data_IF_066675397826
#
_entry.id   IF_066675397826
#
_cell.length_a   1.000
_cell.length_b   1.000
_cell.length_c   1.000
_cell.angle_alpha   90.00
_cell.angle_beta   90.00
_cell.angle_gamma   90.00
#
_symmetry.space_group_name_H-M   'P 1'
#
loop_
_entity.id
_entity.type
_entity.pdbx_description
1 polymer ?
#
# COMPACT_ATOMS: atom_id res chain seq x y z
N UNK A 1 -32.62 -9.54 -41.76
CA UNK A 1 -30.90 -9.83 -41.68
C UNK A 1 -31.04 -10.35 -39.82
N UNK A 2 -31.86 -11.27 -39.85
CA UNK A 2 -31.52 -11.51 -38.13
C UNK A 2 -30.80 -13.12 -38.34
N UNK A 3 -31.05 -13.77 -39.26
CA UNK A 3 -30.20 -15.19 -39.53
C UNK A 3 -28.68 -15.16 -39.49
N UNK A 4 -28.10 -13.93 -40.68
CA UNK A 4 -27.38 -14.06 -40.39
C UNK A 4 -26.16 -13.81 -39.24
N UNK A 5 -26.49 -12.81 -38.31
CA UNK A 5 -25.82 -12.39 -37.24
C UNK A 5 -25.84 -13.50 -36.16
N UNK A 6 -27.31 -14.37 -36.58
CA UNK A 6 -27.44 -15.72 -35.17
C UNK A 6 -26.57 -16.75 -35.88
N UNK A 7 -26.13 -17.07 -37.38
CA UNK A 7 -25.32 -17.78 -37.85
C UNK A 7 -23.65 -17.73 -37.53
N UNK A 8 -23.30 -16.65 -37.78
CA UNK A 8 -22.08 -15.91 -37.33
C UNK A 8 -21.72 -16.15 -35.96
N UNK A 9 -22.67 -15.80 -34.81
CA UNK A 9 -21.93 -16.04 -33.53
C UNK A 9 -22.19 -17.20 -33.31
N UNK A 10 -23.11 -18.24 -33.56
CA UNK A 10 -22.75 -19.35 -33.03
C UNK A 10 -21.41 -20.07 -33.75
N UNK A 11 -21.15 -19.43 -34.79
CA UNK A 11 -19.79 -19.85 -35.66
C UNK A 11 -18.55 -19.75 -34.95
N UNK A 12 -18.76 -18.30 -34.68
CA UNK A 12 -17.55 -18.45 -33.39
C UNK A 12 -17.55 -18.63 -31.58
N UNK A 13 -18.74 -19.00 -30.98
CA UNK A 13 -19.20 -19.67 -30.42
C UNK A 13 -19.11 -21.79 -30.24
N UNK A 14 -18.68 -22.16 -31.95
CA UNK A 14 -18.31 -23.07 -32.00
C UNK A 14 -16.55 -23.36 -32.17
N UNK A 15 -16.25 -21.99 -32.55
CA UNK A 15 -14.72 -21.43 -32.12
C UNK A 15 -14.38 -21.66 -31.04
N UNK A 16 -15.39 -22.14 -29.86
CA UNK A 16 -15.38 -21.85 -28.68
C UNK A 16 -14.11 -21.90 -27.65
N UNK A 17 -13.18 -21.89 -27.74
CA UNK A 17 -11.82 -22.49 -27.15
C UNK A 17 -10.88 -21.08 -26.84
N UNK A 18 -11.17 -20.48 -27.85
CA UNK A 18 -10.66 -18.91 -28.22
C UNK A 18 -10.60 -17.60 -27.50
N UNK A 19 -11.81 -18.05 -27.15
CA UNK A 19 -12.71 -16.45 -26.70
C UNK A 19 -11.92 -16.45 -25.10
N UNK A 20 -11.82 -17.03 -24.10
CA UNK A 20 -11.25 -16.80 -22.75
C UNK A 20 -9.80 -16.45 -23.42
N UNK A 21 -9.31 -16.90 -24.14
CA UNK A 21 -7.38 -16.37 -24.28
C UNK A 21 -7.76 -14.73 -24.42
N UNK A 22 -8.46 -14.50 -25.46
CA UNK A 22 -8.82 -12.88 -26.25
C UNK A 22 -9.57 -12.20 -24.83
N UNK A 23 -10.21 -12.80 -24.10
CA UNK A 23 -10.74 -12.15 -22.80
C UNK A 23 -9.58 -12.05 -21.89
N UNK A 24 -8.74 -13.04 -21.49
CA UNK A 24 -7.44 -13.43 -20.87
C UNK A 24 -6.39 -12.23 -21.21
N UNK A 25 -6.24 -11.95 -22.86
CA UNK A 25 -5.45 -11.17 -23.30
C UNK A 25 -6.05 -9.41 -23.14
N UNK A 26 -7.26 -9.09 -22.89
CA UNK A 26 -7.36 -8.04 -22.91
C UNK A 26 -7.21 -7.06 -21.40
N UNK A 27 -7.77 -8.51 -20.65
CA UNK A 27 -6.82 -7.83 -19.17
C UNK A 27 -5.85 -8.23 -18.80
N UNK A 28 -5.02 -8.97 -19.67
CA UNK A 28 -3.47 -8.55 -19.45
C UNK A 28 -3.13 -7.58 -19.91
N UNK A 29 -3.54 -6.91 -20.56
CA UNK A 29 -3.58 -5.27 -22.00
C UNK A 29 -3.52 -4.80 -21.15
N UNK A 30 -4.38 -4.60 -19.98
CA UNK A 30 -4.76 -3.67 -19.08
C UNK A 30 -4.03 -3.46 -17.67
N UNK A 31 -4.05 -4.74 -17.77
CA UNK A 31 -2.93 -4.74 -16.31
C UNK A 31 -1.18 -3.77 -16.80
N UNK A 32 -0.67 -5.34 -17.75
CA UNK A 32 0.61 -4.46 -18.15
C UNK A 32 0.25 -3.08 -19.16
N UNK A 33 -0.14 -2.51 -19.58
CA UNK A 33 -0.12 -1.21 -20.20
C UNK A 33 -1.13 -0.30 -19.88
N UNK A 34 -1.90 -0.13 -18.61
CA UNK A 34 -2.95 0.53 -17.77
C UNK A 34 -2.11 0.51 -16.35
N UNK A 35 -1.44 -0.26 -15.98
CA UNK A 35 -0.94 -0.59 -14.67
C UNK A 35 0.39 -0.62 -14.62
N UNK A 36 1.26 -1.06 -15.56
CA UNK A 36 2.35 -1.01 -15.77
C UNK A 36 3.64 -0.43 -14.71
N UNK A 37 3.11 1.14 -14.30
CA UNK A 37 3.80 1.51 -13.65
C UNK A 37 3.34 1.29 -11.82
N UNK A 38 1.85 0.60 -11.83
CA UNK A 38 1.35 0.47 -10.45
C UNK A 38 2.16 -1.08 -9.98
N UNK A 39 1.94 -1.88 -10.82
CA UNK A 39 2.15 -3.10 -10.12
C UNK A 39 3.85 -3.51 -10.17
N UNK A 40 4.46 -3.29 -9.03
CA UNK A 40 5.92 -3.35 -8.80
C UNK A 40 6.25 -4.79 -8.50
N UNK A 41 7.03 -5.45 -9.43
CA UNK A 41 7.47 -6.56 -9.54
C UNK A 41 8.42 -6.50 -8.07
N UNK A 42 7.70 -7.44 -6.94
CA UNK A 42 8.73 -7.47 -5.22
C UNK A 42 8.72 -8.90 -5.09
N UNK A 43 9.03 -9.16 -4.05
CA UNK A 43 9.22 -10.18 -3.57
C UNK A 43 7.42 -10.88 -2.65
N UNK A 44 6.90 -9.78 -2.69
CA UNK A 44 5.32 -9.95 -2.15
C UNK A 44 4.77 -10.47 -3.10
N UNK A 45 4.93 -9.71 -4.42
CA UNK A 45 4.05 -10.38 -5.70
C UNK A 45 4.67 -11.45 -5.76
N UNK A 46 5.76 -12.01 -5.62
CA UNK A 46 6.21 -13.62 -5.64
C UNK A 46 5.68 -14.78 -4.86
N UNK A 47 5.69 -14.23 -3.34
CA UNK A 47 5.00 -15.06 -2.29
C UNK A 47 3.72 -15.02 -2.90
N UNK A 48 3.07 -14.11 -3.28
CA UNK A 48 1.12 -13.80 -3.80
C UNK A 48 1.30 -14.46 -4.65
N UNK A 49 2.10 -14.93 -5.27
CA UNK A 49 1.59 -15.93 -6.45
C UNK A 49 1.70 -17.48 -6.09
N UNK A 50 2.80 -17.59 -5.54
CA UNK A 50 2.93 -18.72 -4.55
C UNK A 50 1.39 -18.99 -3.86
N UNK A 51 1.14 -18.10 -2.82
CA UNK A 51 -0.19 -17.95 -2.30
C UNK A 51 -1.21 -18.95 -2.88
N UNK A 52 -1.51 -18.21 -3.93
CA UNK A 52 -2.35 -18.32 -4.94
C UNK A 52 -2.33 -19.74 -5.44
N UNK A 53 -1.31 -20.23 -5.92
CA UNK A 53 -1.54 -22.15 -5.89
C UNK A 53 -1.79 -22.63 -4.79
N UNK A 54 -1.77 -22.31 -3.38
CA UNK A 54 -1.30 -22.82 -2.45
C UNK A 54 -3.07 -22.72 -1.83
N UNK A 55 -3.61 -22.06 -1.82
CA UNK A 55 -5.13 -21.48 -1.45
C UNK A 55 -5.97 -21.24 -2.48
N UNK A 56 -5.98 -21.58 -3.64
CA UNK A 56 -7.22 -21.47 -4.80
C UNK A 56 -7.84 -22.79 -4.84
N UNK A 57 -8.79 -23.18 -4.32
CA UNK A 57 -9.19 -24.08 -4.47
C UNK A 57 -11.28 -24.09 -4.80
N UNK A 58 -11.13 -24.72 -6.34
CA UNK A 58 -12.25 -24.70 -7.05
C UNK A 58 -13.57 -25.47 -6.72
N UNK A 59 -14.38 -25.07 -6.13
CA UNK A 59 -16.22 -25.83 -5.70
C UNK A 59 -16.62 -26.44 -7.61
N UNK A 60 -16.79 -27.63 -7.66
CA UNK A 60 -16.92 -27.95 -9.02
C UNK A 60 -18.43 -28.21 -9.16
N UNK A 61 -19.32 -28.45 -7.99
CA UNK A 61 -20.17 -28.48 -7.54
C UNK A 61 -20.81 -27.54 -7.69
N UNK A 62 -20.73 -26.50 -7.35
CA UNK A 62 -20.88 -24.51 -7.06
C UNK A 62 -20.77 -24.54 -8.35
N UNK A 63 -22.30 -23.72 -8.77
CA UNK A 63 -22.44 -22.55 -9.72
C UNK A 63 -21.47 -21.25 -9.38
N UNK A 64 -20.45 -20.45 -10.51
CA UNK A 64 -19.97 -19.76 -10.36
C UNK A 64 -21.43 -18.36 -10.37
N UNK A 65 -20.43 -17.76 -9.20
CA UNK A 65 -21.30 -16.73 -8.83
C UNK A 65 -21.46 -15.22 -9.80
N UNK A 66 -21.92 -14.51 -10.05
CA UNK A 66 -21.81 -12.94 -10.59
C UNK A 66 -21.39 -12.10 -9.61
N UNK A 67 -21.38 -11.88 -8.60
CA UNK A 67 -20.74 -11.67 -7.27
C UNK A 67 -19.62 -10.67 -7.50
N UNK A 68 -18.09 -11.73 -8.44
CA UNK A 68 -17.14 -10.52 -8.68
C UNK A 68 -17.98 -9.55 -9.83
N UNK A 69 -18.45 -9.54 -10.97
CA UNK A 69 -18.83 -9.11 -11.56
C UNK A 69 -19.22 -7.91 -11.64
N UNK A 70 -21.00 -8.02 -10.36
CA UNK A 70 -21.23 -6.67 -9.37
C UNK A 70 -19.90 -5.67 -8.86
N UNK A 71 -18.98 -6.44 -8.21
CA UNK A 71 -18.16 -6.42 -7.56
C UNK A 71 -17.08 -5.41 -8.46
N UNK A 72 -16.54 -5.53 -10.02
CA UNK A 72 -15.76 -5.20 -10.94
C UNK A 72 -16.67 -4.14 -11.39
N UNK A 73 -17.96 -4.47 -12.02
CA UNK A 73 -18.45 -3.26 -12.33
C UNK A 73 -18.79 -1.82 -11.32
N UNK A 74 -18.84 -2.01 -9.95
CA UNK A 74 -18.89 -1.02 -9.07
C UNK A 74 -17.64 -0.32 -8.94
N UNK A 75 -16.36 -1.40 -8.87
CA UNK A 75 -14.86 -0.33 -9.35
C UNK A 75 -15.08 0.12 -10.45
N UNK A 76 -15.64 -0.27 -11.56
CA UNK A 76 -15.36 0.08 -12.76
C UNK A 76 -16.23 1.68 -12.84
N UNK A 77 -17.10 1.64 -11.82
CA UNK A 77 -17.92 3.09 -12.01
C UNK A 77 -17.74 3.92 -11.10
N UNK A 78 -16.75 3.48 -10.08
CA UNK A 78 -16.12 4.36 -9.10
C UNK A 78 -14.63 4.90 -9.74
N UNK A 79 -14.15 4.10 -10.62
CA UNK A 79 -12.72 4.76 -11.26
C UNK A 79 -13.62 6.03 -12.30
N UNK A 80 -14.50 5.63 -13.42
CA UNK A 80 -15.39 6.67 -13.96
C UNK A 80 -15.29 7.78 -12.87
N UNK A 81 -15.92 8.04 -11.53
CA UNK A 81 -16.02 9.28 -10.95
C UNK A 81 -15.02 9.76 -10.63
N UNK A 82 -14.12 9.03 -9.90
CA UNK A 82 -12.73 9.12 -9.35
C UNK A 82 -11.65 8.25 -10.17
N UNK A 83 -11.03 8.56 -10.78
CA UNK A 83 -10.35 8.09 -11.41
C UNK A 83 -8.75 7.83 -10.74
N UNK A 84 -8.92 6.70 -9.82
CA UNK A 84 -7.87 6.18 -8.99
C UNK A 84 -7.47 5.01 -9.55
N UNK A 85 -5.96 4.65 -10.15
CA UNK A 85 -5.86 3.74 -10.62
C UNK A 85 -6.19 2.09 -9.61
N UNK A 86 -6.44 2.26 -8.34
CA UNK A 86 -6.56 1.58 -7.58
C UNK A 86 -8.22 0.58 -8.09
N UNK A 87 -9.20 1.55 -7.98
CA UNK A 87 -10.05 0.76 -8.78
C UNK A 87 -9.98 0.27 -9.91
N UNK A 88 -9.55 0.63 -10.49
CA UNK A 88 -9.16 -0.17 -12.35
C UNK A 88 -8.82 -1.44 -12.01
N UNK A 89 -7.12 -1.44 -10.99
CA UNK A 89 -6.89 -2.61 -10.79
C UNK A 89 -7.63 -3.66 -9.76
N UNK A 90 -8.62 -3.04 -8.89
CA UNK A 90 -9.59 -3.95 -8.23
C UNK A 90 -10.81 -4.47 -9.11
N UNK A 91 -11.03 -3.58 -9.91
CA UNK A 91 -12.34 -4.27 -11.23
C UNK A 91 -11.22 -5.22 -12.23
N UNK A 92 -10.13 -5.04 -12.37
CA UNK A 92 -9.40 -5.92 -13.45
C UNK A 92 -9.23 -7.16 -12.64
N UNK A 93 -8.93 -7.54 -11.82
CA UNK A 93 -8.36 -8.56 -10.55
C UNK A 93 -10.02 -9.54 -10.51
N UNK A 94 -11.47 -8.75 -10.13
CA UNK A 94 -12.38 -9.01 -9.98
C UNK A 94 -12.79 -9.77 -11.26
N UNK A 95 -12.62 -8.63 -12.20
CA UNK A 95 -12.96 -9.78 -14.14
C UNK A 95 -11.85 -10.42 -14.15
N UNK A 96 -10.89 -10.90 -13.47
CA UNK A 96 -9.81 -12.45 -13.57
C UNK A 96 -10.55 -13.16 -13.06
N UNK A 97 -10.99 -12.51 -11.37
CA UNK A 97 -11.78 -14.09 -10.69
C UNK A 97 -13.45 -14.30 -11.35
N UNK A 98 -13.90 -13.48 -12.19
CA UNK A 98 -14.79 -14.32 -12.57
C UNK A 98 -15.10 -14.68 -14.16
N UNK A 99 -13.74 -14.21 -14.69
CA UNK A 99 -13.31 -15.46 -15.86
C UNK A 99 -12.96 -16.76 -14.98
N UNK A 100 -12.20 -17.04 -13.95
CA UNK A 100 -11.92 -18.04 -13.38
C UNK A 100 -12.73 -18.82 -12.72
N UNK A 101 -14.07 -18.28 -12.41
CA UNK A 101 -15.37 -18.98 -11.89
C UNK A 101 -16.26 -19.35 -13.00
N UNK A 102 -16.25 -18.78 -14.31
CA UNK A 102 -17.18 -19.29 -15.24
C UNK A 102 -16.61 -20.49 -15.71
N UNK A 103 -15.19 -20.64 -15.80
CA UNK A 103 -13.91 -22.05 -16.16
C UNK A 103 -14.11 -23.11 -15.24
N UNK A 104 -13.78 -23.26 -13.94
CA UNK A 104 -13.29 -23.87 -13.24
C UNK A 104 -14.60 -24.41 -11.70
N UNK A 105 -15.41 -23.24 -12.21
CA UNK A 105 -16.76 -23.67 -10.75
C UNK A 105 -16.18 -22.34 -9.56
N UNK A 106 -17.25 -22.31 -8.76
CA UNK A 106 -16.73 -21.51 -7.31
C UNK A 106 -15.95 -21.07 -6.80
N UNK A 107 -15.33 -19.81 -6.98
CA UNK A 107 -13.66 -19.93 -6.05
C UNK A 107 -14.03 -19.77 -4.29
N UNK A 108 -12.73 -20.38 -3.53
CA UNK A 108 -13.07 -20.18 -2.53
C UNK A 108 -12.70 -18.70 -1.54
N UNK A 109 -12.81 -17.75 -0.64
CA UNK A 109 -12.35 -16.65 -0.51
C UNK A 109 -11.09 -16.35 0.17
N UNK A 110 -9.90 -17.35 0.41
CA UNK A 110 -8.88 -17.17 0.42
C UNK A 110 -8.30 -16.17 -0.82
N UNK A 111 -8.78 -16.91 -1.61
CA UNK A 111 -7.67 -16.30 -2.99
C UNK A 111 -7.87 -14.49 -3.30
N UNK A 112 -9.15 -14.36 -3.14
CA UNK A 112 -9.31 -12.81 -2.83
C UNK A 112 -8.65 -12.09 -1.55
N UNK A 113 -7.73 -12.78 -0.60
CA UNK A 113 -7.47 -12.35 0.32
C UNK A 113 -6.24 -11.91 0.13
N UNK A 114 -5.67 -12.89 -0.85
CA UNK A 114 -3.71 -13.09 -1.45
C UNK A 114 -3.86 -11.89 -2.07
N UNK A 115 -5.19 -11.58 -3.23
CA UNK A 115 -5.03 -10.30 -3.75
C UNK A 115 -5.12 -9.25 -3.23
N UNK A 116 -5.51 -8.83 -2.76
CA UNK A 116 -6.11 -8.05 -1.70
C UNK A 116 -4.53 -7.76 -0.78
N UNK A 117 -4.27 -8.54 0.08
CA UNK A 117 -2.53 -8.58 0.30
C UNK A 117 -1.58 -8.25 -0.70
N UNK A 118 -1.44 -8.74 -2.27
CA UNK A 118 -0.74 -8.21 -3.27
C UNK A 118 -0.88 -6.86 -4.04
N UNK A 119 -2.00 -6.38 -3.52
CA UNK A 119 -2.57 -5.05 -4.00
C UNK A 119 -1.49 -3.93 -3.92
N UNK A 120 -1.14 -3.25 -4.19
CA UNK A 120 -0.73 -2.14 -3.97
C UNK A 120 -1.45 -0.88 -2.83
N UNK A 121 -2.90 -1.44 -2.82
CA UNK A 121 -3.80 -0.52 -1.34
C UNK A 121 -3.58 -1.11 -0.39
N UNK A 122 -3.17 -2.02 -0.25
CA UNK A 122 -2.44 -3.27 0.99
C UNK A 122 -1.01 -2.76 1.30
N UNK A 123 -0.21 -2.31 0.49
CA UNK A 123 1.26 -1.62 1.12
C UNK A 123 1.35 -0.17 1.03
N UNK A 124 -0.10 0.28 0.27
CA UNK A 124 -0.25 1.76 1.23
C UNK A 124 -0.92 2.07 2.42
N UNK A 125 -2.09 1.23 2.46
CA UNK A 125 -2.22 1.15 3.75
C UNK A 125 -0.91 1.19 4.63
N UNK A 126 -0.71 0.09 4.59
CA UNK A 126 0.43 -0.69 5.38
C UNK A 126 1.95 0.60 5.79
N UNK A 127 1.89 1.31 5.18
CA UNK A 127 2.93 2.36 4.59
C UNK A 127 2.38 3.61 5.90
N UNK A 128 1.51 3.59 5.10
CA UNK A 128 0.47 5.07 5.92
C UNK A 128 0.51 4.32 7.75
N UNK A 129 0.25 3.39 8.19
CA UNK A 129 0.27 2.79 9.24
C UNK A 129 1.05 2.87 10.40
N UNK A 130 2.49 2.10 9.24
CA UNK A 130 3.59 1.97 10.13
C UNK A 130 4.51 2.90 10.62
N UNK A 131 4.52 4.40 9.83
CA UNK A 131 5.39 5.15 10.72
C UNK A 131 4.67 5.65 12.18
N UNK A 132 3.62 5.87 12.38
CA UNK A 132 3.31 5.94 13.98
C UNK A 132 3.74 4.85 14.57
N UNK A 133 3.17 3.44 14.19
CA UNK A 133 3.91 2.38 14.55
C UNK A 133 5.33 2.40 15.35
N UNK A 134 5.97 2.60 14.30
CA UNK A 134 7.35 2.75 14.57
C UNK A 134 7.69 3.24 15.37
N UNK A 135 7.22 4.63 15.58
CA UNK A 135 7.76 5.21 16.64
C UNK A 135 7.39 5.55 18.03
N UNK A 136 5.96 4.80 17.98
CA UNK A 136 5.45 3.89 19.18
C UNK A 136 6.49 2.85 19.80
N UNK A 137 6.72 2.27 18.87
CA UNK A 137 7.77 0.88 18.96
C UNK A 137 8.98 0.94 19.35
N UNK A 138 9.85 1.97 18.84
CA UNK A 138 10.82 2.93 19.33
C UNK A 138 10.25 3.44 20.80
N UNK A 139 9.88 4.18 21.03
CA UNK A 139 9.56 4.51 22.37
C UNK A 139 9.51 3.71 23.29
N UNK A 140 8.63 2.42 22.93
CA UNK A 140 8.40 0.99 24.16
C UNK A 140 9.66 0.52 23.91
N UNK A 141 10.49 0.29 23.13
CA UNK A 141 11.99 -0.57 23.10
C UNK A 141 12.59 0.54 24.21
N UNK A 142 12.65 1.33 24.09
CA UNK A 142 13.49 2.10 24.75
C UNK A 142 13.03 2.50 25.88
N UNK A 143 12.09 2.27 26.19
CA UNK A 143 11.16 1.89 27.86
C UNK A 143 11.98 0.68 28.74
N UNK A 144 11.72 -0.54 27.48
CA UNK A 144 11.99 -1.47 28.28
C UNK A 144 13.09 -1.17 28.64
N UNK A 145 14.32 -1.05 27.90
CA UNK A 145 15.69 -1.50 27.72
C UNK A 145 16.27 -0.14 29.20
N UNK A 146 15.26 0.96 29.25
CA UNK A 146 15.47 2.05 30.55
C UNK A 146 14.99 1.03 31.60
N UNK A 147 14.34 0.33 31.49
CA UNK A 147 13.64 -0.89 32.98
C UNK A 147 14.96 -1.76 33.32
N UNK A 148 15.18 -2.38 31.91
CA UNK A 148 16.60 -3.32 32.31
C UNK A 148 17.49 -2.32 32.83
N UNK A 149 18.03 -1.32 33.33
CA UNK A 149 18.85 -0.32 33.91
C UNK A 149 19.95 0.40 32.88
N UNK A 150 19.61 0.00 31.46
CA UNK A 150 20.61 0.91 30.61
C UNK A 150 20.25 2.10 30.30
N UNK A 151 21.32 3.28 30.66
CA UNK A 151 21.15 4.74 29.94
C UNK A 151 21.00 4.69 28.13
N UNK A 152 19.59 5.07 28.33
CA UNK A 152 19.08 4.99 26.81
C UNK A 152 18.04 6.05 26.57
N UNK A 153 18.37 7.07 25.72
CA UNK A 153 17.92 8.23 25.37
C UNK A 153 17.01 8.08 24.03
N UNK A 154 15.83 8.37 23.68
CA UNK A 154 15.25 8.49 22.60
C UNK A 154 14.88 9.61 21.72
N UNK A 155 14.81 9.28 20.69
CA UNK A 155 14.61 10.66 19.92
C UNK A 155 13.79 10.32 18.61
N UNK A 156 12.37 10.61 18.73
CA UNK A 156 11.95 10.32 17.17
C UNK A 156 12.17 8.56 16.89
N UNK A 157 12.25 8.06 15.88
CA UNK A 157 13.16 6.87 15.48
C UNK A 157 14.19 6.48 15.80
N UNK A 158 14.99 7.32 16.50
CA UNK A 158 16.55 6.64 16.92
C UNK A 158 16.19 6.41 18.55
N UNK A 159 17.34 5.23 18.82
CA UNK A 159 17.69 4.86 20.22
C UNK A 159 18.95 5.43 20.53
N UNK A 160 19.50 6.06 21.43
CA UNK A 160 20.67 6.22 21.79
C UNK A 160 21.31 5.45 23.13
N UNK A 161 21.91 4.40 22.62
CA UNK A 161 22.52 3.66 24.36
C UNK A 161 24.09 3.77 23.75
N UNK A 162 24.40 3.88 25.16
CA UNK A 162 26.23 4.06 25.56
C UNK A 162 26.98 4.88 24.22
N UNK A 163 26.51 5.48 24.13
CA UNK A 163 27.21 6.57 22.39
C UNK A 163 27.04 6.03 21.09
N UNK A 164 26.39 4.60 20.88
CA UNK A 164 25.55 4.55 19.59
C UNK A 164 24.43 4.52 19.12
N UNK A 165 24.06 5.42 18.33
CA UNK A 165 22.82 5.46 17.49
C UNK A 165 22.20 3.96 16.87
N UNK A 166 21.21 4.05 17.48
CA UNK A 166 20.04 2.73 16.34
C UNK A 166 18.85 3.35 15.77
N UNK A 167 18.70 3.39 14.77
CA UNK A 167 17.82 4.14 13.82
C UNK A 167 16.89 2.88 13.42
N UNK A 168 15.25 3.20 14.08
CA UNK A 168 14.22 2.00 13.70
C UNK A 168 13.67 2.77 12.24
N UNK A 169 14.43 2.60 11.00
CA UNK A 169 14.16 2.90 9.94
C UNK A 169 13.07 1.97 8.88
N UNK A 170 12.48 2.44 8.12
CA UNK A 170 11.67 1.07 6.98
C UNK A 170 12.56 0.31 6.52
N UNK A 171 13.75 0.28 6.24
CA UNK A 171 14.80 -0.75 6.13
C UNK A 171 14.63 -1.33 7.01
N UNK A 172 14.86 -1.52 8.26
CA UNK A 172 14.05 -2.29 9.53
C UNK A 172 13.19 -3.76 9.19
N UNK A 173 12.71 -3.82 7.75
CA UNK A 173 11.95 -5.24 6.89
C UNK A 173 10.64 -4.97 7.53
N UNK A 174 10.25 -4.29 8.32
CA UNK A 174 9.23 -4.83 8.81
C UNK A 174 7.58 -4.85 8.12
N UNK A 175 8.10 -3.66 7.09
CA UNK A 175 6.35 -3.96 5.85
C UNK A 175 6.77 -4.91 5.22
N UNK A 176 7.43 -5.76 4.49
CA UNK A 176 7.95 -6.49 3.73
C UNK A 176 7.61 -7.79 4.62
N UNK A 177 8.34 -7.55 6.14
CA UNK A 177 7.94 -8.87 7.37
C UNK A 177 6.51 -8.83 7.26
N UNK A 178 5.71 -8.19 7.49
CA UNK A 178 4.18 -7.81 7.76
C UNK A 178 3.19 -8.60 5.97
N UNK A 179 3.49 -8.57 5.19
CA UNK A 179 2.87 -8.96 4.02
C UNK A 179 3.68 -9.97 3.82
N UNK A 180 4.47 -10.41 4.13
CA UNK A 180 5.39 -11.80 3.88
C UNK A 180 4.53 -12.67 5.50
N UNK A 181 4.41 -12.25 6.55
CA UNK A 181 3.76 -13.02 7.48
C UNK A 181 2.65 -13.87 6.78
N UNK A 182 1.66 -12.39 6.34
CA UNK A 182 0.20 -12.50 5.86
C UNK A 182 0.35 -13.87 4.96
N UNK A 183 1.09 -13.53 4.13
CA UNK A 183 0.82 -14.00 2.77
C UNK A 183 1.41 -16.13 3.43
N UNK A 184 2.04 -16.24 4.14
CA UNK A 184 2.70 -17.38 4.62
C UNK A 184 1.73 -17.75 5.24
N UNK A 185 1.04 -16.74 5.91
CA UNK A 185 -0.18 -17.43 7.20
C UNK A 185 -1.58 -18.10 6.54
N UNK A 186 -1.47 -17.40 5.30
CA UNK A 186 -2.73 -17.77 4.09
C UNK A 186 -2.47 -18.92 3.62
N UNK A 187 -1.31 -19.41 2.99
CA UNK A 187 -0.23 -20.17 2.73
C UNK A 187 -0.89 -21.61 3.46
N UNK A 188 -0.69 -21.23 4.85
CA UNK A 188 -0.50 -22.25 5.83
C UNK A 188 -1.97 -22.61 6.38
N UNK A 189 -2.72 -21.77 6.32
CA UNK A 189 -4.15 -21.60 6.33
C UNK A 189 -5.26 -22.83 5.33
N UNK A 190 -4.41 -22.59 4.09
CA UNK A 190 -4.69 -22.96 2.45
C UNK A 190 -4.33 -24.73 2.52
N UNK A 191 -3.37 -24.54 2.98
CA UNK A 191 -2.64 -26.07 3.12
C UNK A 191 -3.06 -26.68 4.12
N UNK A 192 -3.49 -26.53 5.06
CA UNK A 192 -4.34 -27.12 6.26
C UNK A 192 -5.67 -27.66 6.10
N UNK A 193 -6.45 -26.62 5.25
CA UNK A 193 -7.88 -26.60 5.04
C UNK A 193 -7.63 -27.42 3.70
N UNK A 194 -6.65 -27.82 3.32
CA UNK A 194 -6.49 -29.04 1.77
C UNK A 194 -6.45 -30.77 2.82
N UNK A 195 -5.68 -30.32 3.49
CA UNK A 195 -4.87 -31.44 4.27
C UNK A 195 -6.37 -32.18 4.86
N UNK A 196 -7.32 -31.14 5.85
CA UNK A 196 -7.62 -32.03 6.99
C UNK A 196 -9.15 -32.10 6.33
N UNK A 197 -9.16 -31.51 5.20
CA UNK A 197 -10.99 -30.98 3.90
C UNK A 197 -11.73 -30.76 4.72
N UNK A 198 -10.93 -29.64 5.27
CA UNK A 198 -11.97 -28.79 6.48
C UNK A 198 -11.60 -27.57 5.84
N UNK A 199 -12.88 -26.45 5.60
CA UNK A 199 -13.14 -25.07 5.39
C UNK A 199 -12.81 -24.15 7.11
N UNK A 200 -12.54 -22.98 7.23
CA UNK A 200 -12.49 -21.99 7.74
C UNK A 200 -13.56 -20.85 7.46
N UNK A 201 -14.13 -20.62 8.58
CA UNK A 201 -15.15 -19.33 8.17
C UNK A 201 -14.11 -18.11 7.95
N UNK A 202 -14.69 -17.34 7.14
CA UNK A 202 -14.02 -15.90 6.67
C UNK A 202 -13.24 -15.04 7.85
N UNK A 203 -14.74 -15.04 9.03
CA UNK A 203 -14.56 -14.22 10.15
C UNK A 203 -13.33 -15.01 11.45
N UNK A 204 -13.15 -15.90 11.24
CA UNK A 204 -12.01 -16.42 12.09
C UNK A 204 -10.67 -16.58 10.54
N UNK A 205 -10.63 -16.86 9.88
CA UNK A 205 -9.52 -16.40 8.78
C UNK A 205 -9.31 -15.25 8.84
N UNK A 206 -9.86 -13.57 9.03
CA UNK A 206 -9.90 -12.04 9.15
C UNK A 206 -9.36 -12.01 10.48
N UNK A 207 -9.73 -12.50 12.15
CA UNK A 207 -9.73 -12.72 12.84
C UNK A 207 -7.96 -13.56 13.14
N UNK A 208 -7.57 -14.35 12.52
CA UNK A 208 -6.44 -14.72 12.89
C UNK A 208 -5.20 -13.84 11.84
N UNK A 209 -5.67 -13.64 10.37
CA UNK A 209 -4.67 -12.28 10.21
C UNK A 209 -4.73 -11.71 10.87
N UNK A 210 -5.80 -11.12 11.67
CA UNK A 210 -5.52 -9.63 12.51
C UNK A 210 -4.45 -9.94 14.06
N UNK A 211 -4.70 -11.09 14.36
CA UNK A 211 -3.63 -11.95 15.20
C UNK A 211 -1.91 -11.96 14.61
N UNK A 212 -2.01 -12.24 13.46
CA UNK A 212 -0.76 -12.35 12.67
C UNK A 212 -0.24 -11.41 13.00
N UNK A 213 -0.76 -9.71 12.62
CA UNK A 213 -0.53 -8.47 12.57
C UNK A 213 0.26 -8.09 14.13
N UNK A 214 -0.89 -8.28 14.80
CA UNK A 214 -0.47 -8.02 16.48
C UNK A 214 1.04 -8.95 16.90
N UNK A 215 1.29 -10.02 16.69
CA UNK A 215 2.07 -11.36 16.63
C UNK A 215 3.56 -10.44 16.19
N UNK A 216 2.92 -10.10 14.48
CA UNK A 216 4.23 -9.23 13.82
C UNK A 216 5.00 -8.21 14.55
N UNK A 217 3.63 -7.09 15.12
CA UNK A 217 3.91 -5.75 15.65
C UNK A 217 4.98 -6.17 16.87
N UNK A 218 4.65 -7.44 17.91
CA UNK A 218 5.64 -7.72 18.96
C UNK A 218 6.67 -8.42 18.68
N UNK A 219 6.70 -8.67 17.37
CA UNK A 219 8.00 -9.38 16.90
C UNK A 219 9.03 -8.68 16.77
N UNK A 220 8.30 -7.51 16.50
CA UNK A 220 9.48 -6.23 16.04
C UNK A 220 9.57 -5.55 17.39
N UNK A 221 8.95 -5.18 17.90
CA UNK A 221 9.23 -4.58 19.28
C UNK A 221 10.47 -5.77 19.85
N UNK A 222 10.50 -7.00 20.15
CA UNK A 222 10.94 -7.66 20.67
C UNK A 222 12.59 -7.80 19.31
N UNK A 223 12.42 -7.81 18.53
CA UNK A 223 13.53 -7.51 18.18
C UNK A 223 14.62 -5.79 17.78
N UNK A 224 13.90 -5.23 18.29
CA UNK A 224 14.26 -3.89 18.41
C UNK A 224 15.20 -3.56 19.53
N UNK A 225 14.37 -4.95 20.66
CA UNK A 225 15.29 -4.57 21.91
C UNK A 225 16.26 -5.28 21.95
N UNK A 226 16.39 -6.40 21.18
CA UNK A 226 17.43 -7.76 20.91
C UNK A 226 18.53 -6.94 20.21
N UNK A 227 18.40 -6.59 19.48
CA UNK A 227 19.27 -5.65 18.23
C UNK A 227 20.09 -4.76 19.20
N UNK A 228 19.07 -3.35 19.88
CA UNK A 228 19.62 -2.63 21.13
C UNK A 228 20.71 -3.02 22.17
N UNK A 229 20.17 -4.28 22.28
CA UNK A 229 20.91 -4.99 23.83
C UNK A 229 22.10 -5.78 23.27
N UNK A 230 22.25 -6.00 22.10
CA UNK A 230 23.42 -6.63 21.64
C UNK A 230 24.41 -5.87 20.75
N UNK A 231 23.52 -4.69 20.80
CA UNK A 231 24.59 -4.16 20.26
C UNK A 231 25.06 -4.31 18.61
N UNK A 232 24.01 -4.54 18.30
CA UNK A 232 23.94 -5.34 16.49
C UNK A 232 23.82 -3.61 15.31
N UNK A 233 24.12 -3.17 15.18
CA UNK A 233 24.61 -2.18 14.17
C UNK A 233 23.60 -2.64 12.92
N UNK A 234 22.86 -1.38 12.63
CA UNK A 234 22.34 -1.88 10.91
C UNK A 234 23.39 -2.29 9.75
N UNK A 235 22.64 -3.05 8.89
CA UNK A 235 23.56 -3.14 7.72
C UNK A 235 24.56 -4.32 7.96
N UNK A 236 24.62 -5.31 8.81
CA UNK A 236 25.42 -6.22 9.03
C UNK A 236 24.40 -7.33 9.05
N UNK A 237 25.08 -8.72 8.88
CA UNK A 237 24.32 -9.85 8.50
C UNK A 237 23.40 -10.27 9.88
N UNK A 238 24.05 -9.76 10.85
CA UNK A 238 23.54 -10.63 12.30
C UNK A 238 22.22 -9.69 11.91
N UNK A 239 22.18 -8.61 11.95
CA UNK A 239 20.98 -7.54 11.49
C UNK A 239 19.53 -8.62 10.97
N UNK A 240 19.58 -8.88 10.12
CA UNK A 240 19.03 -9.62 8.88
C UNK A 240 18.53 -10.67 9.30
N UNK A 241 19.84 -11.31 10.03
CA UNK A 241 19.36 -12.97 11.11
C UNK A 241 18.43 -13.09 11.64
N UNK A 242 18.57 -11.45 12.78
CA UNK A 242 17.74 -11.45 13.77
C UNK A 242 16.37 -11.19 13.61
N UNK A 243 16.39 -10.62 12.61
CA UNK A 243 14.72 -10.28 11.64
C UNK A 243 14.19 -11.66 11.58
N UNK A 244 15.21 -12.03 10.61
CA UNK A 244 14.17 -13.57 10.13
C UNK A 244 14.19 -14.29 11.48
N UNK A 245 14.89 -14.92 12.34
CA UNK A 245 15.27 -15.48 13.32
C UNK A 245 13.68 -14.84 14.47
N UNK A 246 13.17 -13.64 14.64
CA UNK A 246 12.13 -13.12 15.07
C UNK A 246 10.85 -13.43 14.50
N UNK A 247 10.83 -13.43 12.93
CA UNK A 247 10.17 -13.66 12.74
C UNK A 247 9.13 -15.23 12.40
N UNK A 248 10.85 -16.26 12.41
CA UNK A 248 10.48 -17.66 12.49
C UNK A 248 9.77 -17.98 13.79
N UNK A 249 10.47 -17.49 14.96
CA UNK A 249 10.40 -17.89 16.20
C UNK A 249 9.16 -17.03 16.55
N UNK A 250 8.64 -16.00 16.31
CA UNK A 250 7.47 -15.29 17.43
C UNK A 250 6.50 -15.04 16.38
N UNK A 251 6.78 -15.31 15.22
CA UNK A 251 5.24 -15.68 14.28
C UNK A 251 4.63 -16.95 13.20
N UNK A 252 6.16 -17.28 12.65
CA UNK A 252 5.51 -18.95 12.23
C UNK A 252 5.08 -20.18 12.89
N UNK A 253 5.97 -19.97 13.85
CA UNK A 253 6.38 -21.17 14.44
C UNK A 253 5.02 -21.56 15.49
N UNK A 254 4.19 -20.44 16.36
CA UNK A 254 3.16 -20.40 16.54
C UNK A 254 1.98 -20.38 15.64
N UNK A 255 2.29 -20.10 14.15
CA UNK A 255 1.17 -20.03 13.64
C UNK A 255 1.18 -21.89 13.18
N UNK A 256 2.08 -22.92 12.84
CA UNK A 256 2.62 -23.85 12.95
C UNK A 256 1.55 -24.66 13.71
N UNK A 257 1.40 -24.14 14.90
CA UNK A 257 0.44 -25.03 15.84
C UNK A 257 -1.16 -24.37 15.87
N UNK A 258 -1.22 -23.16 16.16
CA UNK A 258 -2.81 -22.31 16.05
C UNK A 258 -3.53 -23.09 14.80
N UNK A 259 -2.60 -23.04 13.54
CA UNK A 259 -3.78 -23.34 12.39
C UNK A 259 -4.16 -24.44 12.58
N UNK A 260 -3.28 -25.71 12.89
CA UNK A 260 -4.14 -26.79 12.63
C UNK A 260 -5.06 -27.06 13.50
N UNK A 261 -4.49 -27.00 14.66
CA UNK A 261 -5.41 -26.88 15.27
C UNK A 261 -6.80 -25.66 15.78
N UNK A 262 -6.79 -24.64 15.14
CA UNK A 262 -8.00 -24.04 14.47
C UNK A 262 -9.23 -24.74 13.32
N UNK A 263 -8.14 -25.32 12.31
CA UNK A 263 -8.94 -25.83 11.30
C UNK A 263 -9.49 -27.34 11.74
N UNK A 264 -9.17 -27.76 12.85
CA UNK A 264 -9.32 -29.48 13.42
C UNK A 264 -10.55 -29.33 14.35
N UNK A 265 -10.38 -27.92 14.68
CA UNK A 265 -11.12 -27.70 15.96
C UNK A 265 -12.98 -26.84 15.37
N UNK A 266 -12.71 -25.89 14.61
CA UNK A 266 -13.79 -25.06 13.99
C UNK A 266 -14.27 -25.17 12.64
N UNK A 267 -12.73 -25.84 12.04
CA UNK A 267 -13.45 -26.25 10.43
C UNK A 267 -14.74 -26.86 10.03
N UNK A 268 -15.63 -26.52 9.14
CA UNK A 268 -16.30 -27.48 8.22
C UNK A 268 -15.99 -28.07 7.34
N UNK A 269 -16.68 -29.60 7.20
CA UNK A 269 -16.42 -30.14 6.47
C UNK A 269 -16.86 -29.81 5.47
N UNK A 270 -15.79 -30.15 3.96
CA UNK A 270 -16.41 -29.53 2.51
C UNK A 270 -17.36 -30.71 2.18
N UNK A 271 -18.35 -30.19 1.88
CA UNK A 271 -19.54 -31.20 1.61
C UNK A 271 -19.63 -31.44 -0.53
N UNK A 272 -18.98 -32.18 -0.46
CA UNK A 272 -18.65 -32.35 -2.16
C UNK A 272 -20.21 -33.21 -2.86
N UNK A 273 -20.86 -31.99 -3.15
CA UNK A 273 -21.90 -32.14 -3.65
C UNK A 273 -21.62 -32.82 -4.81
N UNK A 274 -21.60 -34.23 -5.62
CA UNK A 274 -21.52 -35.09 -7.02
C UNK A 274 -22.59 -34.73 -8.23
N UNK A 275 -22.97 -33.28 -7.79
CA UNK A 275 -23.69 -32.79 -9.56
C UNK A 275 -23.02 -32.16 -10.21
N UNK A 276 -22.30 -32.42 -11.33
CA UNK A 276 -21.46 -32.44 -12.18
C UNK A 276 -22.45 -31.21 -12.87
N UNK A 277 -22.42 -29.43 -13.06
CA UNK A 277 -22.90 -28.57 -13.35
C UNK A 277 -22.56 -28.89 -15.28
N UNK A 278 -23.68 -28.70 -15.44
CA UNK A 278 -23.87 -28.38 -17.22
C UNK A 278 -24.11 -27.10 -17.31
N UNK A 279 -23.28 -26.22 -18.17
CA UNK A 279 -23.11 -24.85 -18.23
C UNK A 279 -24.31 -24.49 -19.49
N UNK A 280 -25.36 -24.22 -18.77
CA UNK A 280 -26.78 -23.99 -19.13
C UNK A 280 -26.96 -22.79 -19.93
N UNK A 281 -25.83 -21.60 -20.08
CA UNK A 281 -26.18 -20.55 -20.78
C UNK A 281 -24.54 -19.71 -20.92
N UNK A 282 -24.16 -20.30 -22.28
CA UNK A 282 -22.38 -20.16 -21.99
C UNK A 282 -22.70 -18.51 -23.22
N UNK A 283 -24.05 -18.43 -23.52
CA UNK A 283 -23.72 -17.04 -24.14
C UNK A 283 -23.99 -15.84 -23.31
N UNK A 284 -24.77 -15.89 -22.10
CA UNK A 284 -24.99 -14.81 -21.08
C UNK A 284 -23.42 -14.46 -20.63
N UNK A 285 -23.14 -15.74 -19.86
CA UNK A 285 -21.59 -15.96 -19.55
C UNK A 285 -20.71 -15.59 -19.99
N UNK A 286 -20.05 -15.57 -21.57
CA UNK A 286 -19.58 -14.89 -22.77
C UNK A 286 -19.88 -13.28 -22.76
N UNK A 287 -21.08 -13.33 -23.12
CA UNK A 287 -21.23 -11.79 -23.03
C UNK A 287 -21.44 -10.99 -21.74
N UNK A 288 -21.37 -11.46 -20.22
CA UNK A 288 -21.03 -10.93 -19.21
C UNK A 288 -19.20 -10.56 -19.54
N UNK A 289 -18.49 -11.84 -19.41
CA UNK A 289 -16.60 -11.68 -19.42
C UNK A 289 -16.59 -10.58 -20.88
N UNK A 290 -16.42 -11.06 -22.00
CA UNK A 290 -16.72 -9.86 -23.00
C UNK A 290 -17.20 -8.12 -22.55
N UNK A 291 -18.13 -7.88 -22.24
CA UNK A 291 -18.74 -6.53 -21.65
C UNK A 291 -17.69 -5.87 -20.59
N UNK A 292 -17.04 -6.78 -19.45
CA UNK A 292 -16.50 -5.85 -18.84
C UNK A 292 -15.12 -5.55 -19.18
N UNK A 293 -13.99 -6.74 -19.62
CA UNK A 293 -12.77 -5.63 -20.40
C UNK A 293 -12.78 -4.78 -21.45
N UNK A 294 -14.05 -4.94 -22.17
CA UNK A 294 -14.08 -3.86 -23.43
C UNK A 294 -14.71 -2.37 -22.63
N UNK A 295 -15.10 -2.38 -21.53
CA UNK A 295 -15.49 -1.05 -20.47
C UNK A 295 -14.41 -0.82 -19.68
N UNK A 296 -13.31 -1.84 -19.02
CA UNK A 296 -12.37 -0.93 -18.39
C UNK A 296 -10.96 -0.59 -19.59
N UNK A 297 -11.03 -1.18 -20.78
CA UNK A 297 -10.14 -0.39 -21.75
C UNK A 297 -10.78 0.78 -21.97
N UNK A 298 -12.66 0.66 -22.58
CA UNK A 298 -13.09 2.52 -22.91
C UNK A 298 -12.80 3.40 -21.47
N UNK A 299 -13.19 2.83 -20.24
CA UNK A 299 -12.41 3.71 -19.03
C UNK A 299 -11.30 4.02 -19.05
N UNK A 300 -9.95 3.05 -19.46
CA UNK A 300 -9.18 3.35 -19.11
C UNK A 300 -8.77 4.74 -20.35
N UNK A 301 -9.20 4.43 -21.23
CA UNK A 301 -8.69 4.88 -22.66
C UNK A 301 -9.32 6.67 -22.86
N UNK A 302 -10.89 7.13 -21.84
CA UNK A 302 -11.09 8.11 -21.37
C UNK A 302 -10.21 8.82 -20.59
N UNK A 303 -10.30 8.15 -19.23
CA UNK A 303 -9.95 8.74 -18.26
C UNK A 303 -8.30 9.07 -18.22
N UNK A 304 -7.63 8.62 -19.77
CA UNK A 304 -5.88 9.18 -19.58
C UNK A 304 -6.16 10.09 -19.11
N UNK A 305 -5.22 10.54 -18.11
CA UNK A 305 -5.09 11.80 -17.33
C UNK A 305 -4.78 12.75 -18.79
N UNK A 306 -5.69 13.64 -19.06
CA UNK A 306 -4.22 14.84 -20.22
C UNK A 306 -3.57 15.66 -18.95
N UNK A 307 -2.20 14.99 -19.74
CA UNK A 307 -1.62 16.02 -18.91
C UNK A 307 -1.85 17.54 -19.13
N UNK A 308 -2.29 18.07 -18.20
CA UNK A 308 -2.83 19.14 -17.71
C UNK A 308 -1.74 19.85 -17.06
N UNK A 309 -0.39 19.30 -17.07
CA UNK A 309 0.48 19.63 -16.38
C UNK A 309 1.50 21.40 -16.71
N UNK A 310 0.76 22.01 -17.27
CA UNK A 310 1.77 23.22 -17.32
C UNK A 310 0.99 24.64 -17.71
N UNK A 311 -0.83 24.54 -17.87
CA UNK A 311 -1.48 25.84 -17.75
C UNK A 311 -1.35 26.03 -16.26
N UNK A 312 -1.37 25.60 -15.27
CA UNK A 312 -2.07 26.67 -13.66
C UNK A 312 -0.52 26.85 -13.85
N UNK A 313 0.57 27.10 -13.85
CA UNK A 313 2.00 27.36 -13.47
C UNK A 313 2.49 28.66 -14.03
N UNK A 314 1.71 29.11 -15.09
CA UNK A 314 1.91 30.04 -16.33
C UNK A 314 1.54 31.44 -15.40
N UNK A 315 2.26 31.97 -14.13
CA UNK A 315 1.85 33.32 -13.48
C UNK A 315 2.61 32.76 -11.74
N UNK A 316 3.63 31.92 -11.78
CA UNK A 316 3.70 31.67 -10.47
C UNK A 316 4.47 33.29 -9.84
N UNK A 317 3.87 34.12 -8.84
CA UNK A 317 3.92 35.13 -7.96
C UNK A 317 5.81 35.00 -7.86
N UNK A 318 6.70 36.07 -8.03
CA UNK A 318 8.21 35.95 -7.54
C UNK A 318 7.98 36.32 -6.47
N UNK A 319 8.58 35.69 -5.41
CA UNK A 319 9.03 35.79 -4.26
C UNK A 319 10.54 36.07 -4.13
N UNK A 320 10.40 37.47 -3.24
CA UNK A 320 11.92 38.18 -3.17
C UNK A 320 12.87 37.61 -2.66
N UNK A 321 14.16 37.29 -3.52
CA UNK A 321 14.98 36.80 -2.74
C UNK A 321 14.93 35.46 -2.99
N UNK A 322 14.20 34.41 -3.54
CA UNK A 322 14.24 33.41 -4.60
C UNK A 322 13.67 33.41 -5.69
N UNK A 323 14.45 31.99 -5.87
CA UNK A 323 14.18 31.40 -7.30
C UNK A 323 12.91 30.15 -7.56
N UNK A 324 11.81 30.88 -8.43
CA UNK A 324 10.51 29.90 -8.11
C UNK A 324 10.22 29.37 -9.89
N UNK A 325 10.07 27.94 -9.40
CA UNK A 325 10.11 26.92 -10.50
C UNK A 325 9.49 25.96 -10.53
N UNK A 326 8.93 25.94 -11.60
CA UNK A 326 7.49 24.59 -11.34
C UNK A 326 7.85 23.63 -12.45
N UNK A 327 7.90 22.34 -11.63
CA UNK A 327 8.30 20.95 -11.79
C UNK A 327 7.23 20.13 -12.25
N UNK A 328 7.33 19.02 -12.72
CA UNK A 328 6.20 18.21 -13.28
C UNK A 328 5.25 17.91 -12.05
N UNK A 329 3.95 17.52 -12.42
CA UNK A 329 3.45 17.01 -11.43
C UNK A 329 2.81 17.85 -10.19
N UNK A 330 2.65 18.94 -10.55
CA UNK A 330 1.99 20.08 -9.67
C UNK A 330 2.59 20.37 -8.93
N UNK A 331 4.41 20.85 -9.12
CA UNK A 331 5.43 20.23 -8.12
C UNK A 331 5.89 22.13 -8.21
N UNK A 332 6.26 22.89 -6.94
CA UNK A 332 6.47 24.15 -7.28
C UNK A 332 7.66 24.29 -6.47
N UNK A 333 8.96 24.44 -6.84
CA UNK A 333 10.45 24.35 -6.70
C UNK A 333 10.68 25.74 -6.03
N UNK A 334 10.60 26.39 -4.66
CA UNK A 334 11.26 27.52 -4.60
C UNK A 334 12.87 27.36 -4.06
N UNK A 335 13.50 28.29 -4.39
CA UNK A 335 15.08 28.12 -3.66
C UNK A 335 15.77 28.77 -3.60
N UNK A 336 17.02 29.30 -2.72
CA UNK A 336 17.72 30.33 -2.32
C UNK A 336 19.02 30.04 -2.14
N UNK A 337 20.11 30.53 -1.62
CA UNK A 337 21.57 30.01 -1.14
C UNK A 337 21.49 28.93 -0.07
N UNK A 338 20.32 29.21 0.70
CA UNK A 338 20.60 28.80 2.15
C UNK A 338 18.82 27.79 2.23
N UNK A 339 17.89 27.83 1.48
CA UNK A 339 17.14 27.12 1.77
C UNK A 339 16.26 26.85 0.47
N UNK A 340 15.48 25.61 0.49
CA UNK A 340 15.21 24.58 -0.81
C UNK A 340 13.62 24.65 0.12
N UNK A 341 12.29 24.81 -0.60
CA UNK A 341 11.22 24.78 -0.16
C UNK A 341 10.24 23.94 -1.56
N UNK A 342 10.03 22.65 -1.34
CA UNK A 342 8.53 22.08 -2.48
C UNK A 342 7.41 21.93 -1.66
N UNK A 343 6.73 22.83 -2.63
CA UNK A 343 5.18 22.75 -2.47
C UNK A 343 4.81 21.78 -3.49
N UNK A 344 4.25 20.41 -2.91
CA UNK A 344 3.21 19.75 -3.58
C UNK A 344 1.89 19.61 -3.51
N UNK A 345 0.90 20.08 -4.68
CA UNK A 345 -0.11 20.25 -4.61
C UNK A 345 -0.90 18.81 -4.64
N UNK A 346 -2.01 18.50 -3.59
CA UNK A 346 -2.47 17.14 -3.25
C UNK A 346 -3.87 17.64 -3.98
N UNK A 347 -4.14 16.91 -5.48
CA UNK A 347 -5.60 17.71 -5.96
C UNK A 347 -6.62 17.22 -5.59
N UNK A 348 -6.62 15.88 -4.56
CA UNK A 348 -7.97 15.47 -4.10
C UNK A 348 -7.41 14.68 -2.70
N UNK A 349 -8.44 13.98 -1.58
CA UNK A 349 -8.61 13.24 -1.14
C UNK A 349 -8.14 11.67 -0.81
N UNK A 350 -8.29 11.49 -2.07
CA UNK A 350 -7.65 10.24 -2.23
C UNK A 350 -6.36 10.09 -3.02
N UNK A 351 -5.80 10.95 -3.16
CA UNK A 351 -4.67 11.19 -3.97
C UNK A 351 -3.23 10.27 -3.70
N UNK A 352 -2.69 9.77 -4.00
CA UNK A 352 -1.43 9.06 -3.44
C UNK A 352 -0.47 9.85 -3.36
N UNK A 353 0.20 9.73 -2.12
CA UNK A 353 1.06 11.20 -1.22
C UNK A 353 2.31 11.16 -2.45
N UNK A 354 2.63 12.37 -2.22
CA UNK A 354 3.69 12.70 -2.07
C UNK A 354 4.56 12.54 -0.71
N UNK A 355 4.57 11.45 -0.26
CA UNK A 355 5.47 11.04 1.36
C UNK A 355 6.96 11.32 1.32
N UNK A 356 6.74 12.19 2.11
CA UNK A 356 8.42 13.41 1.98
C UNK A 356 9.56 12.21 2.40
N UNK A 357 8.87 10.89 3.10
CA UNK A 357 10.03 9.83 3.15
C UNK A 357 10.36 8.94 1.54
N UNK A 358 9.26 8.96 1.12
CA UNK A 358 9.65 8.04 -0.15
C UNK A 358 10.75 8.89 -1.33
N UNK A 359 10.26 10.07 -1.21
CA UNK A 359 11.10 10.99 -2.24
C UNK A 359 12.38 11.52 -1.97
N UNK A 360 12.69 11.59 -0.71
CA UNK A 360 13.69 11.74 -0.03
C UNK A 360 14.53 10.74 0.07
N UNK A 361 14.13 9.39 0.12
CA UNK A 361 14.74 7.79 -0.31
C UNK A 361 15.06 7.77 -1.74
N UNK A 362 14.03 7.84 -2.78
CA UNK A 362 14.05 8.17 -4.24
C UNK A 362 15.57 9.24 -4.33
N UNK A 363 15.34 10.34 -3.66
CA UNK A 363 17.15 10.80 -4.15
C UNK A 363 18.01 10.79 -3.20
N UNK A 364 17.96 9.26 -2.35
CA UNK A 364 18.99 9.22 -2.05
C UNK A 364 19.58 9.48 -0.47
N UNK A 365 18.74 10.15 -0.08
CA UNK A 365 18.64 10.49 0.93
C UNK A 365 18.10 9.31 2.36
N UNK A 366 18.74 9.24 3.64
CA UNK A 366 18.52 8.43 4.78
C UNK A 366 17.72 9.55 5.38
N UNK A 367 16.20 9.50 6.51
CA UNK A 367 16.15 10.46 7.27
C UNK A 367 16.46 9.67 8.28
N UNK A 368 16.94 10.45 9.30
CA UNK A 368 17.38 10.17 10.53
C UNK A 368 16.74 11.35 11.70
N UNK A 369 16.66 11.24 12.68
CA UNK A 369 16.15 11.60 13.89
C UNK A 369 14.57 12.26 13.51
N UNK A 370 14.05 12.03 13.04
CA UNK A 370 12.48 11.65 12.62
C UNK A 370 11.80 12.17 13.71
N UNK A 371 11.01 13.60 13.99
CA UNK A 371 10.68 13.85 15.05
C UNK A 371 9.25 14.78 14.92
N UNK A 372 8.29 14.63 15.95
CA UNK A 372 7.00 15.71 15.85
C UNK A 372 7.60 17.06 16.48
N UNK A 373 7.86 18.64 15.97
CA UNK A 373 8.17 19.56 16.58
C UNK A 373 6.90 20.61 16.49
N UNK A 374 6.78 21.29 17.59
CA UNK A 374 5.71 22.52 17.37
C UNK A 374 6.42 23.78 17.35
N UNK A 375 6.29 24.30 16.47
CA UNK A 375 6.75 25.71 15.76
C UNK A 375 5.58 26.44 15.06
N UNK A 376 5.45 27.82 15.70
CA UNK A 376 4.49 28.54 16.01
C UNK A 376 3.11 28.23 16.43
N UNK A 377 3.02 27.27 17.48
CA UNK A 377 1.20 26.68 17.83
C UNK A 377 1.15 25.33 16.43
N UNK A 378 1.61 25.38 15.82
CA UNK A 378 1.61 24.03 14.65
C UNK A 378 2.57 22.87 14.91
N UNK A 379 2.05 21.43 15.12
CA UNK A 379 2.74 20.59 14.93
C UNK A 379 3.27 20.34 13.83
N UNK A 380 4.30 19.99 13.80
CA UNK A 380 5.45 19.79 12.07
C UNK A 380 6.09 18.49 12.47
N UNK A 381 6.54 17.69 11.07
CA UNK A 381 7.82 16.73 11.06
C UNK A 381 9.07 17.68 11.02
N UNK A 382 10.14 16.78 11.73
CA UNK A 382 11.18 17.56 11.11
C UNK A 382 12.27 16.22 11.23
N UNK A 383 13.21 16.04 10.71
CA UNK A 383 14.68 15.23 10.32
C UNK A 383 15.83 15.87 9.90
N UNK A 384 16.71 15.01 9.77
CA UNK A 384 18.13 15.11 9.38
C UNK A 384 18.30 14.57 8.38
N UNK A 385 18.19 14.94 7.03
CA UNK A 385 18.47 13.73 5.46
C UNK A 385 20.15 13.89 5.73
N UNK A 386 20.72 12.45 5.48
CA UNK A 386 22.04 12.70 4.88
C UNK A 386 22.45 11.65 4.24
N UNK A 387 23.41 11.80 2.96
CA UNK A 387 23.69 11.19 2.06
C UNK A 387 25.37 11.44 1.75
N UNK A 388 25.64 10.20 2.51
CA UNK A 388 27.43 10.27 2.67
C UNK A 388 27.80 10.92 3.57
N UNK A 389 28.42 12.01 3.44
CA UNK A 389 29.00 13.14 4.54
C UNK A 389 28.25 14.06 4.20
N UNK A 390 27.38 14.61 3.40
CA UNK A 390 26.49 16.01 3.42
C UNK A 390 25.01 15.56 4.39
N UNK A 391 25.00 16.62 5.19
CA UNK A 391 24.03 16.61 6.80
C UNK A 391 22.88 17.89 5.61
N UNK A 392 21.41 17.60 5.96
CA UNK A 392 20.70 18.57 5.81
C UNK A 392 19.22 18.09 6.57
N UNK A 393 19.29 19.40 7.30
CA UNK A 393 18.04 19.47 7.97
C UNK A 393 16.23 19.89 7.26
N UNK A 394 15.38 19.38 7.25
CA UNK A 394 14.42 19.59 6.97
C UNK A 394 13.00 19.08 7.72
N UNK A 395 12.51 20.18 7.32
CA UNK A 395 10.57 20.26 8.24
C UNK A 395 9.74 19.93 6.86
N UNK A 396 8.58 19.53 7.66
CA UNK A 396 7.42 19.33 6.46
C UNK A 396 5.53 19.08 7.21
N UNK A 397 5.09 19.55 6.73
CA UNK A 397 3.68 19.39 6.93
C UNK A 397 2.86 19.46 5.68
N UNK A 398 1.13 19.48 6.13
CA UNK A 398 0.36 19.71 5.10
C UNK A 398 -0.44 21.00 5.38
N UNK A 399 -0.92 21.83 4.48
CA UNK A 399 -1.32 23.25 4.21
C UNK A 399 -2.39 23.37 3.35
N UNK A 400 -3.21 24.10 3.38
CA UNK A 400 -4.39 24.41 2.59
C UNK A 400 -4.83 25.95 2.26
N UNK A 401 -3.66 26.99 3.28
CA UNK A 401 -3.39 28.32 3.23
C UNK A 401 -4.74 28.59 4.33
N UNK A 402 -5.80 27.64 5.28
CA UNK A 402 -6.42 27.92 6.21
C UNK A 402 -5.79 27.06 7.13
N UNK A 403 -6.05 25.67 7.29
CA UNK A 403 -5.69 24.75 8.11
C UNK A 403 -4.26 23.90 7.84
N UNK A 404 -3.37 23.87 9.03
CA UNK A 404 -2.25 23.20 8.60
C UNK A 404 -2.24 21.94 9.40
N UNK A 405 -1.62 20.74 9.13
CA UNK A 405 -1.50 19.52 9.93
C UNK A 405 -0.22 19.22 8.84
N UNK A 406 0.19 17.78 10.36
CA UNK A 406 1.63 16.71 10.11
C UNK A 406 1.00 15.67 10.00
N UNK A 407 -0.62 15.34 10.03
CA UNK A 407 -1.59 14.00 10.05
C UNK A 407 -2.17 13.73 8.87
N UNK A 408 -1.73 12.44 8.20
CA UNK A 408 -2.68 12.18 7.13
C UNK A 408 -3.92 12.27 6.73
N UNK A 409 -4.53 11.42 8.07
CA UNK A 409 -5.90 11.21 7.75
C UNK A 409 -6.33 12.36 8.50
N UNK A 410 -6.36 13.63 9.13
CA UNK A 410 -6.55 14.83 9.19
C UNK A 410 -7.08 16.18 7.45
N UNK A 411 -6.05 16.47 6.91
CA UNK A 411 -6.25 16.40 5.74
C UNK A 411 -7.11 16.21 4.86
N UNK A 412 -6.91 14.51 4.89
CA UNK A 412 -8.15 13.74 3.73
C UNK A 412 -9.10 13.93 4.13
N UNK A 413 -9.36 13.67 5.58
CA UNK A 413 -10.62 14.00 5.77
C UNK A 413 -11.29 15.11 6.10
N UNK A 414 -10.09 16.02 6.05
CA UNK A 414 -11.05 17.55 5.70
C UNK A 414 -11.35 17.88 4.07
N UNK A 415 -10.45 17.35 3.29
CA UNK A 415 -11.31 17.97 2.29
C UNK A 415 -11.84 16.91 1.54
N UNK A 416 -12.36 15.44 2.24
CA UNK A 416 -13.70 14.91 2.14
C UNK A 416 -14.90 15.67 2.41
N UNK A 417 -14.75 16.40 3.80
CA UNK A 417 -15.48 17.22 4.29
C UNK A 417 -16.39 18.42 2.96
N UNK A 418 -14.85 18.82 2.15
CA UNK A 418 -15.49 19.62 1.45
C UNK A 418 -14.26 21.03 1.89
N UNK A 419 -13.65 20.68 2.27
CA UNK A 419 -12.34 21.68 2.25
C UNK A 419 -11.44 21.83 0.81
N UNK A 420 -10.83 23.14 1.42
CA UNK A 420 -9.53 23.34 -0.07
C UNK A 420 -8.21 22.47 0.44
N UNK A 421 -7.82 22.04 -1.25
CA UNK A 421 -7.38 21.13 -1.39
C UNK A 421 -5.88 22.13 -0.52
N UNK A 422 -5.18 20.67 -0.03
CA UNK A 422 -3.93 20.83 0.27
C UNK A 422 -2.82 20.32 -0.09
N UNK A 423 -1.74 21.55 0.36
CA UNK A 423 -0.08 20.89 -0.45
C UNK A 423 0.85 20.56 0.60
N UNK A 424 1.31 19.60 0.21
CA UNK A 424 2.52 19.19 1.15
C UNK A 424 3.43 20.11 1.11
N UNK A 425 4.24 21.10 2.39
CA UNK A 425 5.25 21.43 2.26
C UNK A 425 6.33 21.14 2.52
N UNK A 426 7.40 21.15 2.06
CA UNK A 426 8.85 20.46 2.53
C UNK A 426 9.85 21.31 2.49
N UNK A 427 10.37 21.99 3.46
CA UNK A 427 11.73 22.73 3.63
C UNK A 427 12.80 21.98 4.53
N UNK A 428 13.93 22.48 3.16
CA UNK A 428 15.23 21.86 3.78
C UNK A 428 16.15 23.47 3.82
N UNK A 429 17.27 22.79 4.77
CA UNK A 429 18.12 23.73 5.16
C UNK A 429 19.39 23.27 5.18
N UNK A 430 20.96 23.95 4.92
CA UNK A 430 21.61 23.39 5.50
C UNK A 430 21.97 23.20 7.20
N UNK A 431 21.55 23.94 8.21
CA UNK A 431 21.54 24.13 9.63
C UNK A 431 20.11 23.74 10.03
N UNK A 432 19.83 23.24 11.48
CA UNK A 432 18.88 23.39 12.46
C UNK A 432 18.65 24.46 12.72
N UNK A 433 19.54 25.40 12.57
CA UNK A 433 18.87 26.70 13.15
C UNK A 433 18.45 27.72 12.23
N UNK A 434 18.72 27.36 10.91
CA UNK A 434 18.10 28.31 9.06
C UNK A 434 16.97 27.33 9.14
N UNK A 435 16.42 26.39 9.47
CA UNK A 435 15.48 25.73 9.26
C UNK A 435 14.76 25.77 10.10
N UNK A 436 14.95 25.93 11.52
CA UNK A 436 13.95 26.67 12.30
C UNK A 436 13.00 27.85 12.21
N UNK A 437 14.36 29.05 12.34
CA UNK A 437 14.14 30.70 12.04
C UNK A 437 13.19 30.77 10.44
N UNK A 438 13.56 29.62 9.16
CA UNK A 438 12.69 29.89 8.24
C UNK A 438 10.70 29.11 7.78
N UNK A 439 11.20 28.08 9.13
CA UNK A 439 9.63 27.46 9.33
C UNK A 439 9.27 28.68 10.20
N UNK A 440 9.92 28.51 11.02
CA UNK A 440 8.70 29.61 12.05
C UNK A 440 8.19 31.21 11.08
N UNK A 441 9.19 31.66 10.32
CA UNK A 441 8.72 32.63 8.97
C UNK A 441 7.54 32.33 8.56
N UNK A 442 7.79 31.15 7.86
CA UNK A 442 6.57 30.41 7.08
C UNK A 442 5.51 30.31 7.31
N UNK A 443 5.29 29.75 8.58
CA UNK A 443 4.13 29.61 9.24
C UNK A 443 3.83 30.77 10.23
N UNK A 444 4.28 31.86 10.21
CA UNK A 444 3.86 33.14 11.30
C UNK A 444 3.34 34.07 10.31
N UNK A 445 3.97 34.53 9.05
CA UNK A 445 4.31 35.42 8.13
C UNK A 445 3.06 35.07 6.82
N UNK A 446 3.13 33.75 7.07
CA UNK A 446 2.26 32.91 5.86
C UNK A 446 2.55 33.08 4.60
N UNK A 447 4.30 33.02 4.38
CA UNK A 447 5.02 33.83 3.36
C UNK A 447 4.44 32.98 2.21
N UNK A 448 3.91 31.48 2.22
CA UNK A 448 3.75 30.58 1.37
C UNK A 448 2.08 30.49 1.04
N UNK A 449 1.15 31.27 1.48
CA UNK A 449 -0.08 31.20 1.65
C UNK A 449 -0.37 31.76 -0.25
N UNK A 450 0.07 32.24 -0.95
CA UNK A 450 0.16 32.57 -2.36
C UNK A 450 0.00 31.29 -3.23
N UNK A 451 0.96 30.64 -2.77
CA UNK A 451 1.14 29.38 -3.18
C UNK A 451 0.22 28.08 -2.62
N UNK A 452 -0.33 28.06 -1.92
CA UNK A 452 -1.32 27.08 -1.53
C UNK A 452 -2.54 27.20 -1.42
#
# INVERSE_FOLDING_TARGET
MSKGLFALTTGILRAGRCWPLAVLACYGFVLLVGLHRYLVLDAGLVLGVIALLFTTSFNKSERGNTRYFYLAVTALFLYLLVPAKTFLCVSCLCGCLLLAETFYGRINSLPVLVLVMMSPIFEYAMNVFSFPIRLALTAWAGSAIRVAGQQVSVQGNMIICNGNEFSVDPTCMGLQMMVTALLCGIILIGFYQKQYKKELNLWLVLALLAAMILMNVVSNLLRIIFIVWLNIMPGTIMHDVAGMMCLVLYVIVPLLFLIPWLVRRYGKPVVLHRKYYILRSAVKLFLLNALLPVGLITAFLVNKPRETGNQLLSGLPAMKGFAVQPLPGNIIRIQNDTLLVYIKHIPASYYTEHNPMICWKGSGYNLYKVKETLVAGHTIYTALLQQDKDQLYTAWWYDNGVATTNRQLEWRMDMLLGAHAYSLVNVTASSEEELRLAVNKILTEKELSVFL
#
